data_IF_961538244993
#
_entry.id   IF_961538244993
#
_cell.length_a   1.000
_cell.length_b   1.000
_cell.length_c   1.000
_cell.angle_alpha   90.00
_cell.angle_beta   90.00
_cell.angle_gamma   90.00
#
_symmetry.space_group_name_H-M   'P 1'
#
loop_
_entity.id
_entity.type
_entity.pdbx_description
1 polymer ?
#
# COMPACT_ATOMS: atom_id res chain seq x y z
N UNK A 1 -34.35 -13.57 -6.70
CA UNK A 1 -33.46 -12.95 -6.38
C UNK A 1 -33.22 -12.22 -5.02
N UNK A 2 -32.71 -13.41 -3.68
CA UNK A 2 -32.28 -12.57 -2.84
C UNK A 2 -31.64 -11.62 -2.92
N UNK A 3 -31.72 -10.35 -2.11
CA UNK A 3 -30.75 -8.68 -2.02
C UNK A 3 -30.33 -9.27 -0.55
N UNK A 4 -28.67 -9.01 -0.62
CA UNK A 4 -27.75 -9.15 0.49
C UNK A 4 -28.01 -7.99 0.84
N UNK A 5 -28.29 -6.79 0.86
CA UNK A 5 -28.29 -5.76 1.72
C UNK A 5 -28.29 -4.25 0.61
N UNK A 6 -29.21 -3.76 1.68
CA UNK A 6 -29.34 -1.73 0.80
C UNK A 6 -28.05 -1.01 1.15
N UNK A 7 -27.29 -1.19 1.99
CA UNK A 7 -26.18 -0.53 2.53
C UNK A 7 -24.99 -1.26 2.14
N UNK A 8 -23.96 -1.21 1.47
CA UNK A 8 -22.99 -2.33 1.75
C UNK A 8 -21.95 -1.86 1.79
N UNK A 9 -21.14 -2.09 2.47
CA UNK A 9 -19.55 -1.87 3.03
C UNK A 9 -18.33 -2.35 1.99
N UNK A 10 -18.17 -1.26 0.79
CA UNK A 10 -16.93 -1.97 0.09
C UNK A 10 -15.49 -1.58 0.40
N UNK A 11 -14.85 -2.55 1.24
CA UNK A 11 -13.71 -2.57 1.50
C UNK A 11 -12.19 -2.84 0.38
N UNK A 12 -12.96 -2.54 -0.45
CA UNK A 12 -12.22 -3.53 -2.04
C UNK A 12 -10.72 -2.39 -2.58
N UNK A 13 -10.63 -1.12 -1.83
CA UNK A 13 -9.91 -0.37 -2.39
C UNK A 13 -9.79 0.51 -3.97
N UNK A 14 -8.94 1.43 -3.65
CA UNK A 14 -9.33 2.58 -4.78
C UNK A 14 -9.50 1.46 -6.16
N UNK A 15 -8.92 0.95 -6.60
CA UNK A 15 -8.30 0.79 -7.52
C UNK A 15 -9.63 0.17 -8.70
N UNK A 16 -10.36 -1.08 -7.76
CA UNK A 16 -11.18 -1.80 -8.12
C UNK A 16 -12.97 -1.23 -7.22
N UNK A 17 -12.82 0.10 -6.99
CA UNK A 17 -13.95 0.55 -6.61
C UNK A 17 -14.71 1.14 -7.50
N UNK A 18 -14.36 1.37 -9.22
CA UNK A 18 -15.20 1.51 -10.28
C UNK A 18 -15.92 0.77 -10.83
N UNK A 19 -15.25 -0.63 -10.89
CA UNK A 19 -15.92 -1.81 -10.85
C UNK A 19 -17.71 -2.44 -10.05
N UNK A 20 -17.98 -1.01 -9.26
CA UNK A 20 -19.17 -1.41 -7.86
C UNK A 20 -19.68 -0.26 -8.78
N UNK A 21 -19.71 0.86 -9.33
CA UNK A 21 -20.24 2.07 -9.07
C UNK A 21 -21.68 1.64 -10.28
N UNK A 22 -21.19 0.90 -11.04
CA UNK A 22 -22.84 0.40 -11.82
C UNK A 22 -23.72 -0.56 -11.34
N UNK A 23 -22.84 -2.15 -10.40
CA UNK A 23 -23.76 -2.79 -10.22
C UNK A 23 -24.23 -2.25 -8.85
N UNK A 24 -23.75 -1.20 -7.80
CA UNK A 24 -24.43 -1.25 -7.10
C UNK A 24 -24.98 0.43 -7.08
N UNK A 25 -25.01 0.90 -8.09
CA UNK A 25 -26.00 2.37 -8.83
C UNK A 25 -27.55 2.01 -8.14
N UNK A 26 -27.87 1.87 -7.17
CA UNK A 26 -29.49 1.85 -6.75
C UNK A 26 -28.92 1.45 -4.64
N UNK A 27 -27.81 1.39 -4.58
CA UNK A 27 -27.49 0.84 -3.13
C UNK A 27 -27.00 2.28 -2.25
N UNK A 28 -26.77 2.37 -1.33
CA UNK A 28 -26.26 3.87 -0.65
C UNK A 28 -25.01 2.98 0.73
N UNK A 29 -24.10 3.00 -0.20
CA UNK A 29 -22.93 2.48 -0.04
C UNK A 29 -21.66 3.05 1.26
N UNK A 30 -21.28 2.78 1.95
CA UNK A 30 -20.15 2.87 2.75
C UNK A 30 -19.12 2.78 1.96
N UNK A 31 -17.64 3.34 1.62
CA UNK A 31 -16.90 3.01 1.25
C UNK A 31 -15.61 3.45 1.72
N UNK A 32 -14.74 2.88 1.68
CA UNK A 32 -13.28 3.07 2.47
C UNK A 32 -12.22 2.87 1.89
N UNK A 33 -11.13 4.23 1.84
CA UNK A 33 -10.28 3.85 0.65
C UNK A 33 -8.84 4.43 1.35
N UNK A 34 -8.11 4.17 1.24
CA UNK A 34 -6.52 5.44 1.52
C UNK A 34 -6.57 6.65 1.38
N UNK A 35 -6.20 6.61 -0.40
CA UNK A 35 -6.39 7.88 -1.06
C UNK A 35 -7.83 7.93 -1.62
N UNK A 36 -8.36 9.47 -2.04
CA UNK A 36 -9.55 9.96 -2.87
C UNK A 36 -9.29 8.69 -4.23
N UNK A 37 -10.57 7.99 -4.80
CA UNK A 37 -10.20 7.67 -6.21
C UNK A 37 -10.62 8.83 -7.00
N UNK A 38 -9.94 8.42 -8.41
CA UNK A 38 -10.05 9.69 -9.44
C UNK A 38 -11.40 9.45 -10.05
N UNK A 39 -12.10 8.51 -9.55
CA UNK A 39 -13.81 8.02 -10.47
C UNK A 39 -14.23 9.39 -9.75
N UNK A 40 -15.39 9.68 -10.18
CA UNK A 40 -16.44 10.03 -9.91
C UNK A 40 -17.45 9.18 -9.07
N UNK A 41 -17.54 9.15 -7.84
CA UNK A 41 -18.35 8.72 -7.01
C UNK A 41 -20.33 8.86 -7.01
N UNK A 42 -21.06 8.21 -6.79
CA UNK A 42 -22.38 8.57 -6.98
C UNK A 42 -22.93 9.40 -5.94
N UNK A 43 -23.71 10.12 -5.65
CA UNK A 43 -23.50 11.25 -4.20
C UNK A 43 -24.55 10.47 -3.15
N UNK A 44 -25.06 9.48 -3.34
CA UNK A 44 -25.76 8.87 -2.15
C UNK A 44 -24.48 7.96 -1.94
N UNK A 45 -23.21 7.71 -2.45
CA UNK A 45 -21.96 6.64 -1.45
C UNK A 45 -21.53 7.76 -0.93
N UNK A 46 -21.03 7.25 0.75
CA UNK A 46 -20.56 8.03 1.72
C UNK A 46 -18.60 7.30 1.44
N UNK A 47 -17.74 8.24 0.89
CA UNK A 47 -16.82 8.03 1.06
C UNK A 47 -15.98 8.30 2.50
N UNK A 48 -15.41 7.22 3.11
CA UNK A 48 -14.01 7.62 4.36
C UNK A 48 -13.25 7.15 3.56
N UNK A 49 -12.44 8.11 3.74
CA UNK A 49 -10.72 8.29 3.63
C UNK A 49 -9.94 8.05 5.27
N UNK A 50 -9.19 6.63 5.08
CA UNK A 50 -8.70 6.16 6.25
C UNK A 50 -7.35 5.34 6.11
N UNK A 51 -6.97 5.05 6.98
CA UNK A 51 -5.19 4.30 6.63
C UNK A 51 -5.41 3.63 8.37
N UNK A 52 -5.15 2.76 7.91
CA UNK A 52 -4.94 1.64 9.35
C UNK A 52 -3.78 2.08 10.27
N UNK A 53 -3.62 1.17 11.33
CA UNK A 53 -4.51 0.06 11.92
C UNK A 53 -5.86 0.34 12.22
N UNK A 54 -6.90 -0.65 12.52
CA UNK A 54 -8.38 -0.52 12.21
C UNK A 54 -8.57 -1.29 13.90
N UNK A 55 -9.34 -0.63 14.89
CA UNK A 55 -9.87 -1.69 15.64
C UNK A 55 -10.81 -1.33 15.92
N UNK A 56 -11.84 -3.16 16.29
CA UNK A 56 -12.81 -3.48 16.08
C UNK A 56 -13.88 -2.80 16.64
N UNK A 57 -13.82 -1.71 17.78
CA UNK A 57 -14.36 -0.92 17.92
C UNK A 57 -15.01 0.31 17.46
N UNK A 58 -13.86 0.91 16.39
CA UNK A 58 -14.09 1.62 15.41
C UNK A 58 -14.75 1.34 14.12
N UNK A 59 -14.27 -0.15 13.46
CA UNK A 59 -14.97 -0.94 13.00
C UNK A 59 -16.59 -1.29 13.47
N UNK A 60 -16.82 -1.29 14.71
CA UNK A 60 -18.24 -1.40 14.94
C UNK A 60 -18.78 -0.30 15.05
N UNK A 61 -18.47 0.76 15.26
CA UNK A 61 -18.95 2.50 15.54
C UNK A 61 -19.55 3.04 14.13
N UNK A 62 -18.53 2.45 12.94
CA UNK A 62 -18.32 2.83 11.65
C UNK A 62 -19.63 1.83 10.99
N UNK A 63 -19.61 0.69 10.94
CA UNK A 63 -20.73 -0.28 10.68
C UNK A 63 -22.05 -0.04 11.35
N UNK A 64 -22.00 0.13 12.40
CA UNK A 64 -23.41 0.90 12.92
C UNK A 64 -23.91 2.43 13.05
N UNK A 65 -23.17 3.19 12.91
CA UNK A 65 -23.17 4.19 12.15
C UNK A 65 -24.06 4.92 11.41
N UNK A 66 -23.71 4.00 10.01
CA UNK A 66 -23.64 4.37 8.64
C UNK A 66 -25.43 3.03 8.59
N UNK A 67 -25.22 2.10 9.06
CA UNK A 67 -26.34 0.83 9.15
C UNK A 67 -25.77 0.24 8.23
N UNK A 68 -24.47 -0.84 7.79
CA UNK A 68 -24.28 -1.48 7.07
C UNK A 68 -24.79 -2.72 7.01
N UNK A 69 -25.45 -3.23 5.82
CA UNK A 69 -26.32 -4.67 6.55
C UNK A 69 -25.36 -5.83 5.36
N UNK A 70 -24.32 -5.08 4.34
CA UNK A 70 -23.05 -6.75 4.12
C UNK A 70 -21.85 -5.62 3.94
N UNK A 71 -21.03 -6.67 4.29
CA UNK A 71 -19.51 -6.34 4.38
C UNK A 71 -18.97 -7.13 2.60
N UNK A 72 -18.52 -6.06 1.69
CA UNK A 72 -17.63 -6.68 0.50
C UNK A 72 -15.75 -6.38 0.74
N UNK A 73 -15.46 -7.51 0.37
CA UNK A 73 -14.12 -7.16 0.87
C UNK A 73 -13.33 -8.08 0.29
N UNK A 74 -11.47 -7.98 -0.08
CA UNK A 74 -10.95 -8.58 -0.93
C UNK A 74 -10.57 -9.71 -0.27
N UNK A 75 -9.76 -10.89 -0.16
CA UNK A 75 -9.17 -11.80 0.40
C UNK A 75 -7.50 -11.42 -0.01
N UNK A 76 -7.20 -10.68 1.43
CA UNK A 76 -6.33 -9.70 1.26
C UNK A 76 -5.06 -10.30 2.28
N UNK A 77 -5.25 -11.33 2.86
CA UNK A 77 -4.21 -12.16 3.09
C UNK A 77 -3.40 -12.45 4.53
N UNK A 78 -3.62 -11.02 5.06
CA UNK A 78 -3.04 -10.46 6.40
C UNK A 78 -4.11 -10.51 7.68
N UNK A 79 -3.17 -11.27 8.67
CA UNK A 79 -3.44 -10.93 10.10
C UNK A 79 -4.04 -10.14 10.69
N UNK A 80 -3.79 -8.64 10.32
CA UNK A 80 -4.10 -7.22 10.21
C UNK A 80 -5.51 -6.98 9.55
N UNK A 81 -6.29 -7.69 8.82
CA UNK A 81 -7.90 -7.74 8.54
C UNK A 81 -8.67 -8.18 8.64
N UNK A 82 -8.76 -8.82 9.83
CA UNK A 82 -9.63 -9.30 10.45
C UNK A 82 -10.71 -8.17 11.27
N UNK A 83 -10.67 -7.14 11.70
CA UNK A 83 -11.16 -6.11 12.66
C UNK A 83 -12.60 -6.28 11.99
N UNK A 84 -12.90 -5.78 10.47
CA UNK A 84 -14.29 -5.58 9.62
C UNK A 84 -14.69 -7.18 9.83
N UNK A 85 -14.16 -8.38 9.33
CA UNK A 85 -14.96 -9.55 9.69
C UNK A 85 -14.93 -9.69 10.51
N UNK A 86 -14.61 -9.84 11.44
CA UNK A 86 -15.04 -10.13 13.01
C UNK A 86 -16.29 -9.25 13.52
N UNK A 87 -15.98 -7.91 13.19
CA UNK A 87 -17.55 -6.95 13.76
C UNK A 87 -18.51 -7.40 12.54
N UNK A 88 -18.11 -7.75 11.40
CA UNK A 88 -19.50 -7.97 10.98
C UNK A 88 -20.09 -9.56 11.19
N UNK A 89 -19.17 -10.55 11.34
CA UNK A 89 -19.75 -11.60 12.12
C UNK A 89 -20.38 -11.53 13.41
N UNK A 90 -20.05 -10.77 14.53
CA UNK A 90 -20.77 -10.05 15.68
C UNK A 90 -22.08 -9.77 15.53
N UNK A 91 -21.87 -8.99 14.11
CA UNK A 91 -23.31 -7.55 13.58
C UNK A 91 -23.96 -8.64 13.25
N UNK A 92 -23.87 -10.07 12.85
CA UNK A 92 -24.62 -11.13 12.02
C UNK A 92 -24.64 -10.39 10.55
N UNK A 93 -23.74 -9.58 9.89
CA UNK A 93 -23.73 -9.41 8.52
C UNK A 93 -23.55 -10.08 7.30
N UNK A 94 -23.87 -10.48 6.32
CA UNK A 94 -23.72 -11.27 5.05
C UNK A 94 -21.92 -10.37 4.42
N UNK A 95 -21.04 -11.22 4.71
CA UNK A 95 -19.65 -11.34 4.26
C UNK A 95 -19.74 -11.87 2.46
N UNK A 96 -19.61 -10.69 1.67
CA UNK A 96 -19.05 -11.09 0.80
C UNK A 96 -17.81 -11.03 0.11
N UNK A 97 -16.78 -11.92 0.17
CA UNK A 97 -15.02 -12.24 -0.41
C UNK A 97 -14.92 -12.04 -1.39
N UNK A 98 -14.54 -10.82 -2.33
CA UNK A 98 -14.19 -10.82 -3.76
C UNK A 98 -12.71 -11.86 -3.41
N UNK A 99 -12.88 -12.67 -4.05
CA UNK A 99 -12.00 -14.12 -4.40
C UNK A 99 -10.56 -13.67 -5.63
N UNK A 100 -9.48 -14.37 -4.46
CA UNK A 100 -8.37 -13.48 -5.40
C UNK A 100 -8.59 -13.99 -6.50
N UNK A 101 -7.52 -13.39 -8.08
CA UNK A 101 -7.26 -13.75 -8.60
C UNK A 101 -6.21 -15.45 -8.72
N UNK A 102 -6.51 -16.56 -9.23
CA UNK A 102 -5.61 -16.71 -9.53
C UNK A 102 -4.14 -16.68 -9.78
N UNK A 103 -3.49 -17.41 -9.26
CA UNK A 103 -2.19 -17.49 -9.38
C UNK A 103 -1.11 -17.63 -10.01
N UNK A 104 -0.57 -17.31 -11.53
CA UNK A 104 0.02 -18.80 -11.98
C UNK A 104 0.76 -19.97 -11.44
N UNK A 105 0.31 -21.29 -12.38
CA UNK A 105 1.26 -21.80 -11.12
C UNK A 105 2.32 -21.88 -11.47
N UNK A 106 2.64 -21.78 -12.15
CA UNK A 106 4.62 -22.05 -12.29
C UNK A 106 5.24 -20.89 -11.79
N UNK A 107 4.64 -19.85 -11.23
CA UNK A 107 5.46 -18.72 -10.24
C UNK A 107 5.36 -19.34 -9.09
N UNK A 108 7.29 -19.40 -8.64
CA UNK A 108 7.32 -19.61 -7.33
C UNK A 108 7.30 -18.39 -6.28
N UNK A 109 6.69 -18.72 -5.42
CA UNK A 109 6.00 -18.21 -4.28
C UNK A 109 6.53 -18.43 -2.53
N UNK A 110 6.86 -17.56 -2.35
CA UNK A 110 7.45 -17.70 -0.64
C UNK A 110 6.42 -17.13 0.42
N UNK A 111 6.08 -17.42 1.53
CA UNK A 111 4.82 -16.92 2.56
C UNK A 111 5.72 -16.38 4.00
N UNK A 112 7.15 -16.23 3.69
CA UNK A 112 8.13 -15.71 4.58
C UNK A 112 8.85 -14.14 4.13
N UNK A 113 8.90 -13.57 4.55
CA UNK A 113 9.52 -11.90 4.05
C UNK A 113 11.14 -12.41 4.09
N UNK A 114 11.59 -13.42 5.10
CA UNK A 114 12.89 -13.82 4.34
C UNK A 114 13.63 -14.50 3.61
N UNK A 115 11.81 -15.49 3.11
CA UNK A 115 12.74 -16.28 2.16
C UNK A 115 12.16 -15.03 0.83
N UNK A 116 11.69 -14.08 0.48
CA UNK A 116 11.46 -13.46 -0.72
C UNK A 116 12.57 -12.44 -0.27
N UNK A 117 13.09 -11.79 0.22
CA UNK A 117 14.55 -11.24 0.23
C UNK A 117 15.59 -11.82 -0.30
N UNK A 118 15.92 -13.68 -0.04
CA UNK A 118 16.64 -14.53 -0.32
C UNK A 118 16.31 -14.08 -2.08
N UNK A 119 15.62 -13.88 -2.45
CA UNK A 119 14.99 -13.72 -4.29
C UNK A 119 15.98 -12.08 -4.46
N UNK A 120 16.41 -11.65 -3.62
CA UNK A 120 17.03 -10.46 -4.36
C UNK A 120 18.65 -10.64 -4.32
N UNK A 121 19.10 -10.70 -5.47
CA UNK A 121 20.34 -10.72 -5.42
C UNK A 121 21.44 -9.47 -5.27
N UNK A 122 22.74 -9.36 -4.98
CA UNK A 122 23.18 -8.68 -5.10
C UNK A 122 23.71 -7.67 -5.77
N UNK A 123 23.54 -8.27 -7.49
CA UNK A 123 23.47 -7.18 -8.71
C UNK A 123 22.02 -6.19 -8.62
N UNK A 124 20.97 -6.82 -7.97
CA UNK A 124 20.00 -5.92 -7.82
C UNK A 124 20.24 -4.81 -6.88
N UNK A 125 20.84 -4.42 -6.29
CA UNK A 125 20.76 -3.57 -5.33
C UNK A 125 22.14 -2.61 -5.99
N UNK A 126 23.33 -3.38 -6.18
CA UNK A 126 23.65 -3.10 -7.21
C UNK A 126 23.57 -1.85 -8.62
N UNK A 127 22.38 -2.14 -9.28
CA UNK A 127 21.70 -1.83 -10.27
C UNK A 127 21.15 -0.50 -10.00
N UNK A 128 20.16 -0.95 -8.83
CA UNK A 128 18.99 0.16 -7.99
C UNK A 128 20.27 1.66 -7.40
N UNK A 129 21.23 1.23 -7.03
CA UNK A 129 21.83 2.13 -6.78
C UNK A 129 22.49 3.02 -7.90
N UNK A 130 23.33 2.46 -8.80
CA UNK A 130 23.30 2.53 -9.98
C UNK A 130 22.27 4.00 -10.81
N UNK A 131 21.64 3.50 -11.13
CA UNK A 131 20.42 3.59 -11.81
C UNK A 131 19.62 4.85 -11.02
N UNK A 132 19.26 4.79 -9.34
CA UNK A 132 17.91 5.61 -9.06
C UNK A 132 18.94 6.56 -8.26
N UNK A 133 20.43 6.19 -7.76
CA UNK A 133 20.82 7.13 -6.82
C UNK A 133 22.16 7.61 -7.59
N UNK A 134 22.96 6.75 -8.13
CA UNK A 134 24.17 7.53 -8.55
C UNK A 134 24.11 8.26 -9.97
N UNK A 135 22.83 7.70 -10.75
CA UNK A 135 22.16 8.13 -12.27
C UNK A 135 22.53 9.84 -12.38
N UNK A 136 23.38 10.63 -12.61
CA UNK A 136 23.24 12.59 -12.10
C UNK A 136 21.28 12.58 -13.12
N UNK A 137 20.47 12.12 -13.84
CA UNK A 137 20.01 12.60 -14.40
C UNK A 137 18.72 12.14 -13.59
N UNK A 138 18.63 10.97 -13.33
CA UNK A 138 17.85 10.22 -12.32
C UNK A 138 18.01 11.57 -11.24
N UNK A 139 19.20 11.55 -9.97
CA UNK A 139 19.66 12.56 -8.94
C UNK A 139 18.56 13.73 -9.34
N UNK A 140 19.18 14.23 -10.44
CA UNK A 140 18.34 16.00 -11.03
C UNK A 140 16.86 15.64 -10.28
N UNK A 141 16.23 14.48 -11.18
CA UNK A 141 15.09 14.69 -11.35
C UNK A 141 14.35 14.68 -9.96
N UNK A 142 14.89 13.80 -9.53
CA UNK A 142 14.45 13.47 -8.24
C UNK A 142 14.89 14.37 -6.86
N UNK A 143 16.22 15.47 -7.37
CA UNK A 143 16.05 16.18 -5.71
C UNK A 143 14.68 17.33 -6.21
N UNK A 144 14.39 17.84 -7.77
CA UNK A 144 13.46 18.71 -7.98
C UNK A 144 12.17 18.26 -7.31
N UNK A 145 11.84 16.53 -7.67
CA UNK A 145 10.68 16.16 -7.95
C UNK A 145 10.03 15.87 -6.32
N UNK A 146 11.08 15.13 -5.41
CA UNK A 146 10.91 14.46 -4.02
C UNK A 146 12.43 14.23 -3.83
N UNK A 147 12.84 15.11 -2.95
CA UNK A 147 14.52 14.36 -2.30
C UNK A 147 14.38 13.63 -1.20
N UNK A 148 13.35 13.81 -0.76
CA UNK A 148 12.87 12.95 0.56
C UNK A 148 12.84 11.42 -0.26
N UNK A 149 12.41 11.12 -1.22
CA UNK A 149 12.59 9.75 -1.73
C UNK A 149 13.48 9.70 -1.84
N UNK A 150 14.72 10.56 -2.93
CA UNK A 150 15.93 9.97 -2.81
C UNK A 150 16.88 9.74 -1.44
N UNK A 151 16.62 10.54 -0.83
CA UNK A 151 16.89 10.14 0.30
C UNK A 151 17.07 8.73 1.01
N UNK A 152 15.77 8.58 1.16
CA UNK A 152 14.78 6.96 1.71
C UNK A 152 15.54 6.23 0.85
N UNK A 153 15.42 6.41 -0.66
CA UNK A 153 16.20 5.00 -1.27
C UNK A 153 17.81 4.79 -0.83
N UNK A 154 18.88 5.72 -0.71
CA UNK A 154 19.63 6.13 -0.04
C UNK A 154 20.37 5.05 1.48
N UNK A 155 19.63 5.31 1.79
CA UNK A 155 18.76 5.37 3.14
C UNK A 155 18.46 3.57 3.73
N UNK A 156 17.97 3.00 2.94
CA UNK A 156 17.18 1.30 2.40
C UNK A 156 18.64 0.78 1.51
N UNK A 157 19.33 1.24 1.07
CA UNK A 157 20.16 0.62 0.34
C UNK A 157 21.40 0.61 1.13
N UNK A 158 22.09 1.62 2.37
CA UNK A 158 23.22 1.27 3.11
C UNK A 158 22.41 0.10 4.49
N UNK A 159 20.80 -0.05 5.00
CA UNK A 159 20.47 -0.11 5.85
C UNK A 159 20.91 -2.31 5.10
N UNK A 160 20.18 -2.32 4.28
CA UNK A 160 20.74 -3.33 3.31
C UNK A 160 22.03 -4.17 3.39
N UNK A 161 22.86 -3.27 2.82
CA UNK A 161 24.48 -3.47 3.29
C UNK A 161 25.05 -3.90 4.50
N UNK A 162 24.51 -2.68 5.63
CA UNK A 162 24.45 -3.23 7.22
C UNK A 162 23.64 -4.45 7.64
N UNK A 163 22.55 -4.86 6.81
CA UNK A 163 22.05 -5.96 7.78
C UNK A 163 22.67 -7.16 6.79
N UNK A 164 23.65 -7.52 5.66
CA UNK A 164 23.96 -8.54 5.22
C UNK A 164 22.77 -8.91 4.23
N UNK A 165 21.78 -8.37 3.70
CA UNK A 165 21.19 -8.16 2.55
C UNK A 165 21.81 -8.25 1.17
N UNK A 166 22.08 -7.18 1.06
CA UNK A 166 23.45 -6.63 0.07
C UNK A 166 24.29 -7.19 0.45
N UNK A 167 24.98 -8.51 0.35
CA UNK A 167 26.15 -9.32 0.65
C UNK A 167 27.66 -8.62 0.52
N UNK A 168 27.55 -8.14 -0.85
CA UNK A 168 29.21 -7.72 -1.13
C UNK A 168 29.04 -6.74 -2.01
N UNK A 169 28.18 -5.59 -1.36
CA UNK A 169 28.51 -4.00 -1.99
C UNK A 169 30.00 -4.09 -2.70
N UNK A 170 30.31 -3.37 -4.02
CA UNK A 170 31.38 -2.47 -3.96
C UNK A 170 31.57 -1.26 -3.03
N UNK A 171 32.42 -1.31 -2.39
CA UNK A 171 32.88 -0.22 -1.79
C UNK A 171 32.62 1.31 -2.05
N UNK A 172 33.16 1.57 -3.68
CA UNK A 172 33.14 2.54 -4.29
C UNK A 172 31.77 3.02 -4.30
N UNK A 173 31.00 2.51 -5.12
CA UNK A 173 29.62 2.22 -4.81
C UNK A 173 28.75 2.73 -3.45
N UNK A 174 29.35 2.15 -2.39
CA UNK A 174 29.19 3.00 -1.29
C UNK A 174 29.40 4.04 -0.83
N UNK A 175 30.78 4.44 -0.86
CA UNK A 175 31.38 5.79 -0.54
C UNK A 175 30.45 6.86 -1.63
N UNK A 176 30.18 6.56 -2.94
CA UNK A 176 29.34 7.32 -3.60
C UNK A 176 28.08 8.01 -3.56
N UNK A 177 27.36 6.75 -3.01
CA UNK A 177 26.55 7.01 -2.18
C UNK A 177 25.95 7.55 -1.00
N UNK A 178 26.87 7.23 -0.02
CA UNK A 178 27.41 8.54 0.67
C UNK A 178 27.34 10.15 0.53
N UNK A 179 28.34 9.78 -0.53
CA UNK A 179 28.25 11.69 -1.05
C UNK A 179 26.89 12.39 -1.86
N UNK A 180 26.27 11.30 -2.51
CA UNK A 180 24.95 11.97 -3.01
C UNK A 180 23.84 12.06 -1.32
N UNK A 181 24.03 11.18 -0.66
CA UNK A 181 22.98 11.79 0.81
C UNK A 181 23.79 13.02 1.66
N UNK A 182 24.72 12.95 1.70
CA UNK A 182 25.44 14.23 2.25
C UNK A 182 25.46 15.77 1.69
N UNK A 183 25.65 15.48 -0.01
CA UNK A 183 24.92 16.38 -0.20
C UNK A 183 23.60 17.25 -0.53
N UNK A 184 22.60 15.87 -0.52
CA UNK A 184 21.37 16.16 -0.78
C UNK A 184 20.83 16.61 0.73
N UNK A 185 21.58 16.12 2.17
CA UNK A 185 21.11 16.66 3.32
C UNK A 185 21.71 18.11 3.28
N UNK A 186 22.41 19.02 2.62
CA UNK A 186 23.12 20.40 2.28
C UNK A 186 21.59 20.85 1.59
N UNK A 187 21.40 20.36 0.81
CA UNK A 187 20.13 20.75 -0.56
C UNK A 187 18.92 21.33 0.73
N UNK A 188 18.48 20.01 1.72
CA UNK A 188 17.42 20.28 2.26
C UNK A 188 17.42 21.22 3.77
N UNK A 189 18.40 21.47 4.17
CA UNK A 189 18.80 22.07 5.26
C UNK A 189 18.40 23.88 4.22
N UNK A 190 19.32 23.84 3.89
CA UNK A 190 18.73 25.42 2.38
C UNK A 190 17.57 25.20 2.46
N UNK A 191 16.63 24.64 1.52
CA UNK A 191 15.65 24.34 0.94
C UNK A 191 14.61 25.00 1.67
N UNK A 192 14.76 24.72 3.53
CA UNK A 192 13.33 24.65 4.14
C UNK A 192 12.35 24.04 4.63
N UNK A 193 12.04 23.27 5.46
CA UNK A 193 11.37 22.19 5.60
C UNK A 193 9.82 22.87 4.70
N UNK A 194 9.19 22.01 4.00
CA UNK A 194 7.51 22.52 3.59
C UNK A 194 6.94 22.67 4.66
#
# INVERSE_FOLDING_TARGET
>A
MTSLGERPFPTVGRQDLGTFTGPLSRHTPLVRVVDVPDIALPARWTLVTSRGPYHPDDERSLMTGHGVDALVTKDSGGSYTWPKIQVAGELGLPVVVVRRRASPVDVPTVSDPADAAAWVHDWMYERLAREYVLDEKNQDFMRQANPWALRGIVERLHEAAERGLWASPDPDVLAAMQSVYLSLEGDLEDGGTP
#
